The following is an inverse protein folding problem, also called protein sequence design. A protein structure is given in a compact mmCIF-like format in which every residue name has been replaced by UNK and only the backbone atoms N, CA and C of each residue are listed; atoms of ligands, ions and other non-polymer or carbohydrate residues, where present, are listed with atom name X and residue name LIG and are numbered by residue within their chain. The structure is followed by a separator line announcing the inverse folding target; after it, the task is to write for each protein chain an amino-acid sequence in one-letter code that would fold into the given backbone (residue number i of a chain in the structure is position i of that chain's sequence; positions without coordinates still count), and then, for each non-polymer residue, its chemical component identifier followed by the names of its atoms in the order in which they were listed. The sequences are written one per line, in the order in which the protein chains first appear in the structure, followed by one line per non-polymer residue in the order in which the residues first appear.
data_IF_736725062138
#
_entry.id   IF_736725062138
#
_cell.length_a   1.000
_cell.length_b   1.000
_cell.length_c   1.000
_cell.angle_alpha   90.00
_cell.angle_beta   90.00
_cell.angle_gamma   90.00
#
_symmetry.space_group_name_H-M   'P 1'
#
loop_
_entity.id
_entity.type
_entity.pdbx_description
1 polymer ?
#
# COMPACT_ATOMS: atom_id res chain seq x y z
N UNK A 1 1.62 -26.86 -3.04
CA UNK A 1 1.72 -26.03 -1.67
C UNK A 1 1.20 -24.51 -1.69
N UNK A 2 2.17 -23.28 -1.82
CA UNK A 2 2.15 -21.81 -1.94
C UNK A 2 0.95 -21.83 -3.13
N UNK A 3 1.61 -21.53 -4.45
CA UNK A 3 0.52 -21.46 -5.42
C UNK A 3 -0.79 -22.14 -5.86
N UNK A 4 -0.89 -23.45 -5.30
CA UNK A 4 -2.09 -24.47 -4.85
C UNK A 4 -2.89 -23.24 -4.29
N UNK A 5 -2.54 -22.84 -2.99
CA UNK A 5 -3.44 -21.96 -2.55
C UNK A 5 -3.68 -21.07 -3.09
N UNK A 6 -3.28 -20.54 -3.63
CA UNK A 6 -3.11 -18.94 -4.38
C UNK A 6 -4.15 -18.88 -5.69
N UNK A 7 -4.31 -20.23 -6.42
CA UNK A 7 -4.97 -20.37 -7.56
C UNK A 7 -6.01 -20.65 -6.70
N UNK A 8 -6.69 -20.85 -5.77
CA UNK A 8 -8.11 -20.71 -5.02
C UNK A 8 -8.80 -19.57 -5.40
N UNK A 9 -7.93 -18.01 -5.42
CA UNK A 9 -8.50 -16.61 -5.58
C UNK A 9 -9.01 -16.34 -6.77
N UNK A 10 -10.22 -15.32 -6.20
CA UNK A 10 -11.05 -15.48 -7.20
C UNK A 10 -11.20 -14.00 -7.74
N UNK A 11 -11.94 -13.23 -8.97
CA UNK A 11 -12.28 -11.80 -9.02
C UNK A 11 -12.17 -11.05 -7.83
N UNK A 12 -12.07 -10.06 -8.00
CA UNK A 12 -12.46 -9.33 -6.91
C UNK A 12 -11.96 -9.54 -5.02
N UNK A 13 -11.34 -10.84 -4.72
CA UNK A 13 -10.38 -10.76 -3.64
C UNK A 13 -9.16 -9.94 -3.79
N UNK A 14 -8.43 -9.98 -2.67
CA UNK A 14 -7.60 -8.98 -1.92
C UNK A 14 -6.81 -10.03 -1.55
N UNK A 15 -5.33 -9.72 -1.99
CA UNK A 15 -3.87 -10.36 -1.68
C UNK A 15 -3.22 -9.60 -1.75
N UNK A 16 -3.24 -9.14 0.01
CA UNK A 16 -1.86 -8.48 0.38
C UNK A 16 -0.42 -9.20 0.17
N UNK A 17 0.40 -8.44 -0.20
CA UNK A 17 2.04 -9.05 -0.24
C UNK A 17 2.62 -8.30 0.00
N UNK A 18 3.00 -8.52 1.73
CA UNK A 18 3.92 -7.51 2.50
C UNK A 18 4.63 -8.29 3.01
N UNK A 19 5.35 -7.09 4.17
CA UNK A 19 7.34 -8.07 4.34
C UNK A 19 8.06 -8.17 3.61
N UNK A 20 9.47 -8.35 4.26
CA UNK A 20 10.59 -9.06 3.77
C UNK A 20 10.53 -10.60 2.98
N UNK A 21 10.83 -10.72 2.39
CA UNK A 21 11.26 -12.13 1.36
C UNK A 21 11.90 -13.07 2.54
N UNK A 22 11.16 -14.37 3.18
CA UNK A 22 12.23 -15.24 3.82
C UNK A 22 13.43 -15.74 2.94
N UNK A 23 14.72 -15.92 3.45
CA UNK A 23 15.86 -16.40 2.92
C UNK A 23 15.35 -17.55 2.28
N UNK A 24 14.55 -18.54 2.57
CA UNK A 24 14.29 -19.71 1.68
C UNK A 24 13.31 -19.54 0.44
N UNK A 25 13.28 -18.38 0.04
CA UNK A 25 12.60 -18.28 -1.11
C UNK A 25 13.01 -17.16 -2.05
N UNK A 26 12.86 -17.37 -3.53
CA UNK A 26 13.45 -16.30 -4.38
C UNK A 26 13.20 -14.73 -4.21
N UNK A 27 13.93 -14.05 -4.55
CA UNK A 27 13.74 -12.34 -4.43
C UNK A 27 12.75 -11.87 -5.55
N UNK A 28 12.29 -13.14 -6.42
CA UNK A 28 11.73 -12.53 -7.59
C UNK A 28 9.75 -13.00 -6.84
N UNK A 29 9.71 -13.59 -5.63
CA UNK A 29 8.45 -14.42 -5.28
C UNK A 29 7.46 -13.45 -5.41
N UNK A 30 7.01 -12.44 -4.94
CA UNK A 30 6.25 -11.22 -5.63
C UNK A 30 5.61 -10.82 -6.72
N UNK A 31 6.66 -10.90 -7.61
CA UNK A 31 6.50 -10.77 -9.07
C UNK A 31 5.73 -11.89 -9.54
N UNK A 32 6.70 -13.43 -9.06
CA UNK A 32 5.79 -14.66 -10.06
C UNK A 32 4.19 -14.75 -9.26
N UNK A 33 3.96 -14.32 -8.61
CA UNK A 33 2.83 -13.96 -7.75
C UNK A 33 2.15 -13.37 -8.72
N UNK A 34 2.17 -12.27 -8.74
CA UNK A 34 1.45 -10.88 -9.39
C UNK A 34 1.17 -11.42 -10.93
N UNK A 35 2.65 -12.05 -11.25
CA UNK A 35 2.50 -12.64 -12.91
C UNK A 35 1.31 -14.13 -13.20
N UNK A 36 1.62 -14.56 -12.03
CA UNK A 36 1.25 -15.91 -12.29
C UNK A 36 -0.90 -15.69 -12.07
N UNK A 37 -1.00 -14.87 -11.65
CA UNK A 37 -2.20 -14.19 -11.46
C UNK A 37 -3.07 -12.87 -12.05
N UNK A 38 -2.54 -12.43 -12.48
CA UNK A 38 -2.39 -10.96 -13.05
C UNK A 38 -4.18 -10.89 -14.19
N UNK A 39 -4.42 -12.13 -14.31
CA UNK A 39 -5.84 -12.41 -15.62
C UNK A 39 -6.97 -12.92 -14.71
N UNK A 40 -6.99 -12.73 -13.10
CA UNK A 40 -7.85 -13.37 -12.41
C UNK A 40 -8.77 -12.08 -11.56
N UNK A 41 -8.07 -11.35 -11.90
CA UNK A 41 -9.24 -9.69 -11.49
C UNK A 41 -9.03 -9.63 -10.03
N UNK A 42 -7.94 -10.22 -9.30
CA UNK A 42 -7.40 -10.17 -7.83
C UNK A 42 -6.93 -8.56 -7.72
N UNK A 43 -6.96 -8.12 -6.36
CA UNK A 43 -6.52 -6.98 -5.81
C UNK A 43 -5.60 -7.10 -5.59
N UNK A 44 -4.52 -6.53 -5.78
CA UNK A 44 -2.81 -6.73 -5.11
C UNK A 44 -3.01 -5.63 -5.14
N UNK A 45 -2.39 -5.86 -3.35
CA UNK A 45 -1.91 -5.13 -2.49
C UNK A 45 -0.79 -5.08 -2.13
N UNK A 46 0.21 -4.11 -2.06
CA UNK A 46 1.98 -4.43 -2.25
C UNK A 46 2.81 -3.25 -1.16
N UNK A 47 2.98 -4.40 0.13
CA UNK A 47 3.48 -3.47 1.51
C UNK A 47 4.81 -3.94 1.27
N UNK A 48 5.61 -3.61 0.51
CA UNK A 48 7.32 -4.05 0.58
C UNK A 48 8.42 -2.92 0.27
N UNK A 49 10.02 -3.65 0.85
CA UNK A 49 10.69 -2.71 0.25
C UNK A 49 10.86 -2.35 -1.26
N UNK A 50 11.74 -1.14 -1.09
CA UNK A 50 11.99 -0.51 -2.51
C UNK A 50 12.27 -0.90 -3.82
N UNK A 51 12.60 -1.97 -3.51
CA UNK A 51 13.57 -3.14 -4.90
C UNK A 51 12.35 -4.05 -5.44
N UNK A 52 11.46 -4.60 -4.11
CA UNK A 52 10.57 -5.54 -4.40
C UNK A 52 8.84 -4.97 -4.70
N UNK A 53 8.89 -3.24 -4.00
CA UNK A 53 7.50 -2.69 -5.04
C UNK A 53 7.92 -2.66 -6.08
N UNK A 54 9.11 -1.66 -6.53
CA UNK A 54 9.59 -1.71 -8.28
C UNK A 54 9.14 -2.50 -8.88
N UNK A 55 9.79 -3.94 -8.49
CA UNK A 55 9.48 -5.09 -9.43
C UNK A 55 8.05 -5.56 -9.56
N UNK A 56 7.37 -5.16 -8.88
CA UNK A 56 5.91 -5.67 -8.97
C UNK A 56 4.93 -4.60 -9.81
N UNK A 57 5.30 -3.14 -9.98
CA UNK A 57 4.86 -2.11 -10.74
C UNK A 57 4.45 -2.51 -11.98
N UNK A 58 4.66 -2.96 -13.09
CA UNK A 58 4.38 -3.60 -14.19
C UNK A 58 3.61 -4.62 -14.17
N UNK A 59 2.76 -5.11 -12.89
CA UNK A 59 1.57 -6.00 -13.21
C UNK A 59 0.24 -5.06 -12.30
N UNK A 60 0.80 -3.53 -12.19
CA UNK A 60 -0.11 -2.59 -11.84
C UNK A 60 -1.03 -2.58 -10.71
N UNK A 61 -0.29 -3.11 -9.52
CA UNK A 61 -0.99 -3.00 -8.20
C UNK A 61 -2.15 -2.15 -7.96
N UNK A 62 -3.29 -2.76 -7.14
CA UNK A 62 -4.25 -1.95 -6.76
C UNK A 62 -3.97 -0.88 -5.80
N UNK A 63 -3.35 -1.33 -5.01
CA UNK A 63 -2.62 -0.42 -3.49
C UNK A 63 -1.09 -0.76 -3.61
N UNK A 64 -0.37 -0.10 -3.34
CA UNK A 64 0.96 0.32 -2.59
C UNK A 64 1.18 1.15 -1.70
N UNK A 65 1.79 0.85 -0.36
CA UNK A 65 1.41 1.40 0.39
C UNK A 65 3.47 1.72 1.03
N UNK A 66 4.09 2.47 0.48
CA UNK A 66 4.93 3.02 1.09
C UNK A 66 5.14 4.07 1.85
N UNK A 67 6.20 3.70 3.09
CA UNK A 67 6.15 5.07 3.87
C UNK A 67 7.23 6.41 3.02
N UNK A 68 6.84 7.88 3.99
CA UNK A 68 7.48 8.93 3.16
C UNK A 68 9.22 8.54 2.93
N UNK A 69 9.64 7.55 3.75
CA UNK A 69 11.31 7.10 3.74
C UNK A 69 11.39 7.23 2.49
N UNK A 70 10.77 5.46 2.65
CA UNK A 70 10.73 4.75 1.39
C UNK A 70 10.59 5.26 -0.19
N UNK A 71 9.54 6.49 -0.04
CA UNK A 71 9.39 6.77 -0.88
C UNK A 71 10.29 8.01 -1.66
N UNK A 72 10.59 8.57 -0.65
CA UNK A 72 12.25 9.42 -0.84
C UNK A 72 13.34 8.59 -1.42
N UNK A 73 13.76 7.60 -1.08
CA UNK A 73 14.45 6.51 -1.25
C UNK A 73 14.54 5.97 -2.39
N UNK A 74 13.07 5.82 -3.02
CA UNK A 74 12.85 5.63 -4.74
C UNK A 74 13.21 6.07 -5.51
N UNK A 75 13.09 7.92 -5.24
CA UNK A 75 13.29 8.97 -5.83
C UNK A 75 14.77 9.93 -5.37
N UNK A 76 15.30 9.55 -4.51
CA UNK A 76 16.62 10.14 -3.82
C UNK A 76 16.27 11.52 -3.25
N UNK A 77 15.04 11.42 -2.88
CA UNK A 77 14.96 13.14 -1.67
C UNK A 77 14.12 13.02 -0.62
N UNK A 78 14.19 13.62 -0.15
CA UNK A 78 13.61 13.54 1.33
C UNK A 78 12.42 13.83 1.07
N UNK A 79 11.43 13.70 2.08
CA UNK A 79 9.61 14.07 1.99
C UNK A 79 9.96 14.16 3.41
N UNK A 80 9.27 15.21 3.71
CA UNK A 80 8.68 15.66 4.84
C UNK A 80 7.39 15.84 5.50
N UNK A 81 6.52 16.76 4.43
CA UNK A 81 5.35 17.10 4.27
C UNK A 81 4.48 16.24 3.44
N UNK A 82 3.00 16.71 3.74
CA UNK A 82 2.55 15.51 2.94
C UNK A 82 1.93 16.68 1.59
N UNK A 83 2.29 17.88 0.92
CA UNK A 83 2.37 18.83 -0.38
C UNK A 83 3.56 17.89 -1.22
N UNK A 84 4.83 17.83 -0.64
CA UNK A 84 6.32 17.40 -0.68
C UNK A 84 5.67 15.84 -1.49
N UNK A 85 5.03 14.97 -0.77
CA UNK A 85 4.83 13.87 -1.37
C UNK A 85 3.80 13.42 -2.13
N UNK A 86 2.68 14.33 -2.93
CA UNK A 86 1.54 14.57 -3.94
C UNK A 86 2.76 14.11 -5.65
N UNK A 87 3.27 14.64 -5.65
CA UNK A 87 4.36 14.58 -6.90
C UNK A 87 4.85 13.57 -6.84
N UNK A 88 5.45 12.55 -6.19
CA UNK A 88 6.18 11.36 -6.11
C UNK A 88 5.19 10.10 -5.78
N UNK A 89 4.19 10.26 -5.41
CA UNK A 89 2.85 9.33 -5.10
C UNK A 89 2.26 9.35 -6.87
N UNK A 90 2.16 10.38 -7.45
CA UNK A 90 1.70 10.37 -8.89
C UNK A 90 3.21 9.82 -10.09
N UNK A 91 4.15 9.96 -9.37
CA UNK A 91 5.24 9.13 -10.31
C UNK A 91 5.49 7.49 -9.95
N UNK A 92 4.80 7.32 -9.08
CA UNK A 92 4.38 5.58 -8.83
C UNK A 92 3.64 5.55 -9.54
N UNK A 93 2.36 6.42 -9.51
CA UNK A 93 1.03 5.37 -10.33
C UNK A 93 1.20 5.91 -11.94
N UNK A 94 2.40 6.44 -12.38
CA UNK A 94 3.17 6.63 -13.88
C UNK A 94 3.95 5.34 -13.89
N UNK A 95 4.74 4.83 -12.94
CA UNK A 95 5.29 3.26 -13.12
C UNK A 95 4.76 2.23 -13.16
N UNK A 96 3.27 2.03 -12.77
CA UNK A 96 2.20 1.03 -12.66
C UNK A 96 1.40 1.12 -11.81
N UNK A 97 1.36 1.77 -10.40
CA UNK A 97 0.59 1.30 -9.40
C UNK A 97 -0.64 2.10 -9.98
N UNK A 98 -1.81 1.73 -9.16
CA UNK A 98 -3.24 2.02 -9.35
C UNK A 98 -3.32 3.05 -8.56
N UNK A 99 -3.12 3.14 -7.27
CA UNK A 99 -3.72 3.74 -5.93
C UNK A 99 -2.17 3.99 -5.22
N UNK A 100 -1.90 4.48 -4.39
CA UNK A 100 -0.39 4.78 -3.51
C UNK A 100 -1.00 5.29 -2.38
N UNK A 101 -0.57 4.54 -1.53
CA UNK A 101 -0.89 5.39 -0.47
C UNK A 101 0.50 5.74 0.80
N UNK A 102 1.10 6.52 0.78
CA UNK A 102 1.91 6.81 1.68
C UNK A 102 1.67 7.43 3.18
N UNK A 103 2.29 6.47 3.87
CA UNK A 103 2.20 6.63 5.55
C UNK A 103 3.20 7.75 5.61
N UNK A 104 2.94 8.67 6.52
CA UNK A 104 3.80 9.91 7.36
C UNK A 104 3.81 9.80 9.21
N UNK A 105 3.86 8.71 9.55
CA UNK A 105 3.90 8.51 11.05
C UNK A 105 2.93 9.58 11.88
N UNK A 106 3.28 10.60 12.29
CA UNK A 106 2.50 11.98 12.97
C UNK A 106 2.11 13.13 12.47
N UNK A 107 2.54 13.25 10.88
CA UNK A 107 2.07 13.93 9.64
C UNK A 107 0.59 13.26 9.07
N UNK A 108 0.36 11.83 9.23
CA UNK A 108 -0.76 11.10 8.86
C UNK A 108 -0.27 10.41 7.69
N UNK A 109 -1.49 10.81 6.49
CA UNK A 109 -0.99 9.99 5.13
C UNK A 109 -1.23 10.78 4.07
N UNK A 110 -0.81 10.29 2.86
CA UNK A 110 -1.63 10.83 1.71
C UNK A 110 -1.83 9.43 0.57
N UNK A 111 -3.09 10.06 0.10
CA UNK A 111 -3.58 8.55 -1.39
C UNK A 111 -3.61 9.46 -2.46
N UNK A 112 -2.79 9.19 -3.24
CA UNK A 112 -3.42 9.52 -4.99
C UNK A 112 -4.04 8.21 -5.64
N UNK A 113 -5.15 8.69 -5.95
CA UNK A 113 -6.32 7.24 -6.37
C UNK A 113 -6.14 7.13 -7.72
N UNK A 114 -6.40 5.98 -8.51
CA UNK A 114 -6.46 5.88 -9.77
C UNK A 114 -7.39 6.71 -10.63
N UNK A 115 -8.61 7.56 -10.06
CA UNK A 115 -9.33 8.56 -10.63
C UNK A 115 -8.72 9.76 -10.90
N UNK A 116 -7.55 10.16 -10.18
CA UNK A 116 -7.09 11.19 -10.21
C UNK A 116 -7.21 12.12 -8.70
N UNK A 117 -8.10 11.61 -7.92
CA UNK A 117 -8.11 11.87 -6.67
C UNK A 117 -6.93 12.01 -5.92
N UNK A 118 -6.57 13.14 -4.63
CA UNK A 118 -5.59 13.11 -4.01
C UNK A 118 -6.54 13.59 -2.64
N UNK A 119 -6.24 12.86 -1.58
CA UNK A 119 -6.54 12.76 -0.04
C UNK A 119 -5.80 12.87 0.69
N UNK A 120 -5.56 13.84 1.84
CA UNK A 120 -4.83 13.89 3.01
C UNK A 120 -5.37 14.25 3.92
N UNK A 121 -4.86 13.46 4.98
CA UNK A 121 -5.18 13.57 6.57
C UNK A 121 -4.21 13.45 7.26
N UNK A 122 -4.63 14.36 8.57
CA UNK A 122 -3.37 14.29 9.60
C UNK A 122 -3.71 13.22 10.20
N UNK A 123 -2.48 12.82 10.86
CA UNK A 123 -2.56 11.55 12.01
C UNK A 123 -3.84 12.04 13.27
N UNK A 124 -4.72 11.49 13.43
CA UNK A 124 -5.42 11.62 14.67
C UNK A 124 -4.37 12.14 16.28
N UNK A 125 -4.85 13.24 16.99
CA UNK A 125 -4.32 13.04 18.39
C UNK A 125 -4.47 11.62 19.04
N UNK A 126 -3.43 11.48 19.97
CA UNK A 126 -3.20 10.21 20.58
C UNK A 126 -1.94 10.05 21.02
N UNK A 127 -1.77 8.95 22.43
CA UNK A 127 -0.55 8.68 22.77
C UNK A 127 0.11 7.99 22.29
N UNK A 128 1.03 7.86 21.00
CA UNK A 128 1.80 6.93 20.68
C UNK A 128 2.36 5.63 22.06
N UNK A 129 1.39 4.70 21.81
CA UNK A 129 2.14 3.58 22.56
C UNK A 129 3.13 2.37 22.08
N UNK A 130 2.56 2.28 20.45
CA UNK A 130 3.31 1.28 19.91
C UNK A 130 2.88 1.18 18.24
N UNK A 131 4.02 1.64 17.63
CA UNK A 131 3.84 1.76 16.15
C UNK A 131 3.79 0.45 15.53
N UNK A 132 4.55 -0.61 15.97
CA UNK A 132 4.34 -1.66 15.15
C UNK A 132 2.83 -2.36 14.28
N UNK A 133 3.21 -2.52 13.65
CA UNK A 133 1.62 -3.01 12.60
C UNK A 133 0.57 -2.35 12.43
N UNK A 134 1.05 -0.58 12.50
CA UNK A 134 0.17 0.66 12.33
C UNK A 134 0.00 0.28 10.41
N UNK A 135 1.12 0.28 10.26
CA UNK A 135 0.89 0.09 8.24
C UNK A 135 0.16 -1.17 8.03
N UNK A 136 0.59 -2.06 8.47
CA UNK A 136 -0.61 -3.15 8.26
C UNK A 136 -1.92 -2.88 9.02
N UNK A 137 -1.99 -2.38 9.90
CA UNK A 137 -3.28 -2.21 10.04
C UNK A 137 -3.90 -1.01 9.31
N UNK A 138 -2.93 -0.40 8.42
CA UNK A 138 -3.76 1.23 7.70
C UNK A 138 -3.98 0.41 6.37
N UNK A 139 -3.39 -0.52 5.79
CA UNK A 139 -3.86 -1.38 4.67
C UNK A 139 -5.07 -2.25 5.04
N UNK A 140 -5.21 -3.13 6.15
CA UNK A 140 -6.43 -3.98 6.68
C UNK A 140 -7.93 -2.85 6.57
N UNK A 141 -7.66 -1.47 7.54
CA UNK A 141 -8.88 -0.78 7.24
C UNK A 141 -8.97 0.29 5.86
N UNK A 142 -8.44 0.00 5.10
CA UNK A 142 -8.69 0.67 3.68
C UNK A 142 -9.15 -0.30 2.99
N UNK A 143 -8.79 -1.54 2.98
CA UNK A 143 -9.07 -2.53 2.10
C UNK A 143 -11.04 -2.83 2.61
N UNK A 144 -11.12 -2.79 4.10
CA UNK A 144 -12.16 -3.00 4.58
C UNK A 144 -13.27 -2.16 4.52
N UNK A 145 -12.52 -0.37 3.99
CA UNK A 145 -13.63 0.70 3.95
C UNK A 145 -14.05 0.06 2.31
N UNK A 146 -12.94 0.30 1.18
CA UNK A 146 -12.98 -0.30 -0.05
C UNK A 146 -14.08 -1.17 -0.07
N UNK A 147 -14.03 -2.29 0.38
CA UNK A 147 -15.22 -3.26 0.11
C UNK A 147 -16.23 -3.10 0.74
N UNK A 148 -16.73 -2.42 1.69
CA UNK A 148 -17.58 -1.57 2.13
C UNK A 148 -18.29 -0.56 0.86
N UNK A 149 -17.76 0.56 0.59
CA UNK A 149 -18.39 1.58 -0.03
C UNK A 149 -17.71 1.45 -1.55
N UNK A 150 -16.45 1.57 -2.29
CA UNK A 150 -16.17 0.71 -3.41
C UNK A 150 -15.63 2.81 -3.32
N UNK A 151 -15.20 3.63 -2.12
CA UNK A 151 -15.38 5.45 -2.21
C UNK A 151 -13.57 5.25 -1.53
N UNK A 152 -12.69 5.87 -2.60
CA UNK A 152 -11.11 6.07 -1.65
C UNK A 152 -11.61 7.07 -0.86
N UNK A 153 -11.89 8.12 -0.76
CA UNK A 153 -11.44 9.07 0.76
C UNK A 153 -12.73 8.17 1.86
N UNK A 154 -13.47 7.26 1.83
CA UNK A 154 -14.36 6.61 2.67
C UNK A 154 -12.75 5.15 3.06
N UNK A 155 -12.26 4.63 2.38
CA UNK A 155 -11.24 3.50 2.33
C UNK A 155 -10.05 4.29 3.04
N UNK A 156 -9.64 5.51 2.59
CA UNK A 156 -8.86 6.17 3.00
C UNK A 156 -8.79 6.82 4.38
N UNK A 157 -9.66 7.28 5.25
CA UNK A 157 -10.00 7.64 6.57
C UNK A 157 -10.31 5.92 7.56
N UNK A 158 -10.88 5.18 6.83
CA UNK A 158 -10.76 3.98 7.54
C UNK A 158 -9.48 3.45 7.55
N UNK A 159 -8.68 3.56 6.90
CA UNK A 159 -6.93 3.19 6.93
C UNK A 159 -6.75 3.98 7.54
N UNK A 160 -6.40 5.10 7.71
CA UNK A 160 -5.91 6.16 8.84
C UNK A 160 -6.26 5.96 10.01
N UNK A 161 -7.78 5.33 10.46
CA UNK A 161 -8.29 5.67 11.51
C UNK A 161 -7.78 3.83 12.42
N UNK A 162 -7.58 3.11 11.30
CA UNK A 162 -7.34 1.48 11.84
C UNK A 162 -5.70 1.51 12.43
N UNK A 163 -4.97 2.31 11.67
CA UNK A 163 -3.88 2.73 11.75
C UNK A 163 -3.17 3.17 13.17
N UNK A 164 -3.91 4.21 13.48
CA UNK A 164 -3.94 5.34 14.34
C UNK A 164 -4.15 4.43 15.84
N UNK A 165 -5.80 3.91 15.97
CA UNK A 165 -6.06 2.75 16.60
C UNK A 165 -5.34 1.83 16.81
N UNK A 166 -4.47 0.96 16.42
CA UNK A 166 -3.06 0.23 16.41
C UNK A 166 -2.22 0.80 17.15
N UNK A 167 -1.60 1.88 17.03
CA UNK A 167 -0.78 2.78 17.30
C UNK A 167 -0.86 3.66 18.84
N UNK A 168 -2.34 3.90 19.48
CA UNK A 168 -2.05 4.19 20.14
C UNK A 168 -3.09 3.57 21.83
#
# INVERSE_FOLDING_TARGET
ALFEKLERLEAGDALVLAGSIPKSLPDSIYSDIMKRLCDKGILFVVDATKELLLNVLQYHPFLVKPNNHELGEIFNVTLRTRDEVVPYAKMLQEKGAKNVLVSMAGEGAVLADETGGVHMLAAPKGKLVNAVGAGDSMVAGFLAGWTQKKDYEYAFRMGISAGSASAF
#
